data_IF_556200152029
#
_entry.id   IF_556200152029
#
_cell.length_a   1.000
_cell.length_b   1.000
_cell.length_c   1.000
_cell.angle_alpha   90.00
_cell.angle_beta   90.00
_cell.angle_gamma   90.00
#
_symmetry.space_group_name_H-M   'P 1'
#
loop_
_entity.id
_entity.type
_entity.pdbx_description
1 polymer ?
#
# COMPACT_ATOMS: atom_id res chain seq x y z
N UNK A 1 -14.85 -3.53 -24.85
CA UNK A 1 -14.06 -3.66 -24.33
C UNK A 1 -14.73 -4.69 -22.71
N UNK A 2 -13.59 -5.30 -22.49
CA UNK A 2 -13.80 -6.21 -21.08
C UNK A 2 -13.59 -5.81 -19.71
N UNK A 3 -14.60 -5.70 -19.31
CA UNK A 3 -14.48 -4.68 -18.04
C UNK A 3 -13.82 -5.46 -17.37
N UNK A 4 -12.95 -5.18 -15.96
CA UNK A 4 -11.81 -6.11 -15.43
C UNK A 4 -12.60 -6.49 -14.01
N UNK A 5 -13.02 -8.16 -13.69
CA UNK A 5 -13.50 -8.65 -12.50
C UNK A 5 -13.08 -7.91 -11.22
N UNK A 6 -14.09 -7.09 -11.11
CA UNK A 6 -13.91 -6.92 -9.54
C UNK A 6 -15.28 -7.77 -8.18
N UNK A 7 -14.48 -8.35 -6.86
CA UNK A 7 -15.51 -9.30 -6.35
C UNK A 7 -15.52 -8.29 -5.24
N UNK A 8 -17.07 -7.94 -5.32
CA UNK A 8 -17.44 -7.83 -3.74
C UNK A 8 -17.23 -8.34 -2.55
N UNK A 9 -17.04 -7.66 -1.39
CA UNK A 9 -16.90 -7.78 -0.43
C UNK A 9 -17.89 -8.23 0.54
N UNK A 10 -18.29 -9.31 0.74
CA UNK A 10 -19.15 -10.40 1.37
C UNK A 10 -19.40 -10.49 2.68
N UNK A 11 -20.68 -10.23 3.42
CA UNK A 11 -20.36 -10.19 5.09
C UNK A 11 -20.58 -11.56 5.17
N UNK A 12 -19.18 -11.55 6.08
CA UNK A 12 -18.64 -12.86 7.07
C UNK A 12 -17.12 -13.44 6.16
N UNK A 13 -16.91 -12.53 5.05
CA UNK A 13 -15.60 -13.04 4.30
C UNK A 13 -14.77 -12.63 5.11
N UNK A 14 -14.12 -13.21 6.40
CA UNK A 14 -13.39 -12.96 7.54
C UNK A 14 -11.96 -13.94 7.28
N UNK A 15 -11.92 -15.00 5.90
CA UNK A 15 -11.06 -15.64 5.58
C UNK A 15 -9.55 -14.81 4.99
N UNK A 16 -10.06 -13.32 4.28
CA UNK A 16 -9.41 -12.78 3.93
C UNK A 16 -8.00 -12.05 4.95
N UNK A 17 -8.94 -12.57 6.56
CA UNK A 17 -7.95 -11.78 7.58
C UNK A 17 -6.98 -13.26 8.09
N UNK A 18 -5.70 -12.97 8.05
CA UNK A 18 -5.17 -13.84 8.44
C UNK A 18 -4.67 -13.25 10.34
N UNK A 19 -4.77 -14.15 11.23
CA UNK A 19 -3.85 -14.47 12.31
C UNK A 19 -2.53 -14.10 12.78
N UNK A 20 -1.81 -13.18 13.27
CA UNK A 20 -0.40 -13.34 13.55
C UNK A 20 0.05 -14.93 13.94
N UNK A 21 0.76 -14.79 13.30
CA UNK A 21 1.71 -16.26 13.60
C UNK A 21 3.18 -15.91 14.18
N UNK A 22 3.79 -16.26 15.68
CA UNK A 22 4.81 -15.80 15.77
C UNK A 22 6.09 -16.34 15.35
N UNK A 23 6.99 -15.06 14.67
CA UNK A 23 8.29 -15.40 14.06
C UNK A 23 7.66 -15.02 12.42
N UNK A 24 6.47 -14.74 11.84
CA UNK A 24 5.90 -15.00 10.52
C UNK A 24 6.19 -13.52 10.15
N UNK A 25 6.61 -12.92 9.25
CA UNK A 25 6.55 -11.15 8.52
C UNK A 25 5.36 -10.62 8.59
N UNK A 26 4.83 -9.97 8.94
CA UNK A 26 3.11 -9.12 8.01
C UNK A 26 3.25 -9.48 6.93
N UNK A 27 2.06 -9.71 6.42
CA UNK A 27 1.43 -9.40 5.42
C UNK A 27 0.54 -8.80 4.99
N UNK A 28 -0.18 -8.70 3.67
CA UNK A 28 -0.91 -7.99 3.45
C UNK A 28 -1.92 -8.55 2.17
N UNK A 29 -3.31 -9.16 2.13
CA UNK A 29 -4.11 -9.74 1.25
C UNK A 29 -4.05 -8.47 0.04
N UNK A 30 -4.11 -8.95 -1.16
CA UNK A 30 -4.04 -7.87 -2.26
C UNK A 30 -4.82 -8.74 -3.03
N UNK A 31 -5.91 -9.51 -2.55
CA UNK A 31 -6.69 -9.79 -3.68
C UNK A 31 -6.91 -11.49 -3.88
N UNK A 32 -7.48 -11.61 -4.62
CA UNK A 32 -8.14 -13.41 -4.82
C UNK A 32 -7.32 -13.65 -5.87
N UNK A 33 -6.48 -15.04 -5.72
CA UNK A 33 -5.96 -15.83 -6.69
C UNK A 33 -7.35 -15.96 -7.63
N UNK A 34 -7.26 -15.73 -9.06
CA UNK A 34 -8.41 -15.87 -10.26
C UNK A 34 -8.60 -16.97 -10.31
N UNK A 35 -8.28 -18.35 -9.99
CA UNK A 35 -8.03 -19.48 -10.52
C UNK A 35 -8.84 -20.25 -9.10
N UNK A 36 -7.97 -20.28 -8.18
CA UNK A 36 -8.69 -20.96 -6.83
C UNK A 36 -9.51 -20.20 -6.22
N UNK A 37 -9.48 -18.92 -6.08
CA UNK A 37 -10.35 -17.70 -4.96
C UNK A 37 -9.92 -17.87 -3.74
N UNK A 38 -8.37 -18.38 -3.48
CA UNK A 38 -7.75 -18.34 -2.50
C UNK A 38 -7.33 -17.02 -1.68
N UNK A 39 -6.65 -16.08 -1.20
CA UNK A 39 -6.35 -14.65 -0.82
C UNK A 39 -4.78 -15.15 -1.10
N UNK A 40 -4.32 -14.00 -2.17
CA UNK A 40 -3.11 -13.83 -2.67
C UNK A 40 -2.60 -12.62 -1.74
N UNK A 41 -1.07 -13.04 -0.81
CA UNK A 41 -0.52 -11.82 0.41
C UNK A 41 0.67 -11.72 -0.48
N UNK A 42 1.19 -10.60 0.19
CA UNK A 42 2.19 -10.17 0.30
C UNK A 42 3.08 -9.93 1.61
N UNK A 43 4.11 -10.47 1.72
CA UNK A 43 5.05 -10.57 2.92
C UNK A 43 5.93 -9.42 2.71
N UNK A 44 6.09 -8.36 4.35
CA UNK A 44 6.83 -7.53 4.51
C UNK A 44 8.01 -7.99 5.29
N UNK A 45 9.08 -8.30 4.31
CA UNK A 45 10.18 -9.54 5.21
C UNK A 45 11.02 -8.16 5.12
N UNK A 46 12.48 -7.18 5.96
CA UNK A 46 12.97 -6.93 5.37
C UNK A 46 14.48 -6.98 5.16
N UNK A 47 14.41 -8.34 4.96
CA UNK A 47 15.94 -8.69 4.34
C UNK A 47 15.34 -9.04 2.59
N UNK A 48 13.57 -9.32 2.43
CA UNK A 48 13.19 -9.48 0.94
C UNK A 48 12.45 -8.72 0.25
N UNK A 49 12.50 -7.63 0.75
CA UNK A 49 11.81 -6.44 0.09
C UNK A 49 9.98 -6.33 0.58
N UNK A 50 9.38 -5.59 -0.09
CA UNK A 50 7.75 -5.61 0.40
C UNK A 50 7.20 -3.84 -0.07
N UNK A 51 7.89 -3.40 -0.55
CA UNK A 51 7.04 -2.18 -0.91
C UNK A 51 6.30 -2.20 -2.85
N UNK A 52 4.91 -2.21 -2.47
CA UNK A 52 3.75 -2.35 -2.97
C UNK A 52 3.52 -1.31 -4.39
N UNK A 53 3.44 -1.23 -5.29
CA UNK A 53 2.80 -0.61 -6.59
C UNK A 53 1.88 -1.09 -7.07
N UNK A 54 1.10 -0.19 -7.23
CA UNK A 54 -0.27 -0.78 -7.92
C UNK A 54 -0.65 0.22 -8.78
N UNK A 55 -0.37 -0.05 -9.77
CA UNK A 55 -0.92 1.06 -11.59
C UNK A 55 -2.22 0.13 -11.91
N UNK A 56 -3.07 1.30 -11.88
CA UNK A 56 -4.44 1.41 -12.55
C UNK A 56 -5.38 2.18 -12.55
N UNK A 57 -6.13 2.29 -13.82
CA UNK A 57 -7.46 3.32 -12.95
C UNK A 57 -8.61 3.29 -12.84
N UNK A 58 -8.83 1.72 -12.61
CA UNK A 58 -10.03 1.37 -11.26
C UNK A 58 -9.48 1.55 -10.20
N UNK A 59 -10.33 2.88 -9.87
CA UNK A 59 -10.05 3.40 -8.14
C UNK A 59 -10.95 2.64 -7.68
N UNK A 60 -12.02 1.64 -7.98
CA UNK A 60 -12.33 0.96 -6.82
C UNK A 60 -11.34 -0.16 -6.50
N UNK A 61 -11.10 -0.66 -7.20
CA UNK A 61 -10.16 -1.78 -7.28
C UNK A 61 -8.72 -1.11 -5.93
N UNK A 62 -8.27 0.05 -6.53
CA UNK A 62 -7.19 0.08 -5.84
C UNK A 62 -7.31 0.25 -4.68
N UNK A 63 -8.62 1.42 -4.02
CA UNK A 63 -9.19 1.66 -2.95
C UNK A 63 -9.33 0.42 -2.16
N UNK A 64 -9.47 -0.50 -2.65
CA UNK A 64 -10.30 -1.56 -2.02
C UNK A 64 -9.19 -2.64 -1.78
N UNK A 65 -8.21 -3.10 -2.46
CA UNK A 65 -6.73 -3.71 -2.32
C UNK A 65 -5.54 -2.56 -1.29
N UNK A 66 -6.02 -0.97 -1.13
CA UNK A 66 -5.70 -0.22 0.18
C UNK A 66 -6.43 -0.48 1.58
N UNK A 67 -7.38 -0.90 1.24
CA UNK A 67 -8.07 -0.79 2.59
C UNK A 67 -8.40 -2.29 3.20
N UNK A 68 -8.50 -3.07 2.13
CA UNK A 68 -8.31 -5.00 2.31
C UNK A 68 -6.67 -5.11 3.22
N UNK A 69 -5.54 -4.20 2.33
CA UNK A 69 -4.44 -4.31 3.08
C UNK A 69 -4.39 -3.72 4.57
N UNK A 70 -4.84 -2.58 4.32
CA UNK A 70 -4.78 -1.78 5.77
C UNK A 70 -5.31 -2.94 6.69
N UNK A 71 -6.81 -3.25 6.64
CA UNK A 71 -7.71 -3.86 7.63
C UNK A 71 -6.63 -5.56 7.63
N UNK A 72 -6.16 -6.56 7.20
CA UNK A 72 -5.46 -7.33 7.43
C UNK A 72 -4.24 -7.15 8.15
N UNK A 73 -3.33 -6.46 8.02
CA UNK A 73 -2.20 -5.82 8.28
C UNK A 73 -2.99 -5.50 9.95
N UNK A 74 -3.71 -4.80 10.06
CA UNK A 74 -4.00 -4.08 11.13
C UNK A 74 -4.83 -5.43 12.29
N UNK A 75 -5.04 -6.25 11.26
CA UNK A 75 -5.60 -7.74 12.31
C UNK A 75 -4.22 -8.70 12.47
N UNK A 76 -3.51 -8.37 12.18
CA UNK A 76 -2.24 -9.10 12.57
C UNK A 76 -1.86 -8.85 13.97
N UNK A 77 -1.68 -7.24 14.14
CA UNK A 77 -0.63 -6.32 14.52
C UNK A 77 -1.69 -6.08 16.00
N UNK A 78 -2.87 -6.30 16.30
CA UNK A 78 -4.03 -6.77 17.00
C UNK A 78 -3.85 -7.48 17.48
N UNK A 79 -3.86 -9.19 16.53
CA UNK A 79 -3.59 -10.21 17.41
C UNK A 79 -2.26 -11.03 18.23
N UNK A 80 -1.24 -9.37 18.22
CA UNK A 80 -0.02 -10.13 18.88
C UNK A 80 -0.17 -9.75 20.08
N UNK A 81 0.33 -10.55 20.54
CA UNK A 81 0.60 -10.45 21.87
C UNK A 81 1.77 -9.78 22.42
N UNK A 82 1.35 -8.61 23.35
CA UNK A 82 2.38 -7.50 24.00
C UNK A 82 3.02 -6.41 22.56
N UNK A 83 2.65 -6.69 21.02
CA UNK A 83 3.25 -5.52 20.35
C UNK A 83 2.45 -4.13 21.04
N UNK A 84 1.52 -4.48 21.36
CA UNK A 84 0.16 -3.11 21.01
C UNK A 84 0.86 -2.08 21.90
N UNK A 85 1.89 -2.14 23.01
CA UNK A 85 2.87 -1.51 23.69
C UNK A 85 4.12 -1.36 22.77
N UNK A 86 5.02 -1.77 22.06
CA UNK A 86 6.01 -1.55 21.15
C UNK A 86 5.18 -0.14 20.13
N UNK A 87 3.86 0.31 20.14
CA UNK A 87 3.54 1.07 18.84
C UNK A 87 3.45 2.44 19.85
N UNK A 88 4.42 2.92 20.20
CA UNK A 88 4.76 4.10 20.49
C UNK A 88 4.07 5.54 19.42
N UNK A 89 4.31 4.78 18.05
CA UNK A 89 3.88 5.92 17.08
C UNK A 89 3.13 4.89 16.00
N UNK A 90 2.15 5.84 15.29
CA UNK A 90 1.44 5.05 14.69
C UNK A 90 2.00 4.01 13.53
N UNK A 91 1.40 3.06 13.49
CA UNK A 91 1.79 1.72 12.54
C UNK A 91 1.37 2.49 11.02
N UNK A 92 0.49 3.06 11.14
CA UNK A 92 -0.35 3.61 10.27
C UNK A 92 0.00 5.12 9.48
N UNK A 93 0.17 5.23 8.28
CA UNK A 93 0.34 6.28 8.17
C UNK A 93 -0.17 6.77 6.39
N UNK A 94 -1.28 7.41 5.95
CA UNK A 94 -2.31 7.29 4.42
C UNK A 94 -2.09 8.55 4.57
N UNK A 95 -1.56 8.87 3.15
CA UNK A 95 -1.79 9.75 2.06
C UNK A 95 -2.74 10.09 1.26
N UNK A 96 -3.51 10.18 1.37
CA UNK A 96 -4.85 10.19 -0.02
C UNK A 96 -5.14 11.32 -0.54
N UNK A 97 -4.16 10.89 -1.66
CA UNK A 97 -4.31 12.45 -2.83
C UNK A 97 -5.37 12.44 -3.79
N UNK A 98 -6.32 11.36 -3.02
CA UNK A 98 -7.87 11.42 -4.35
C UNK A 98 -8.68 12.04 -3.31
N UNK A 99 -8.79 12.18 -2.60
CA UNK A 99 -10.05 13.04 -1.30
C UNK A 99 -11.28 13.26 -2.27
N UNK A 100 -11.97 12.14 -2.54
CA UNK A 100 -13.17 11.69 -2.95
C UNK A 100 -14.04 11.25 -1.83
N UNK A 101 -15.50 10.84 -2.15
CA UNK A 101 -16.43 10.17 -1.57
C UNK A 101 -15.56 8.73 -1.15
N UNK A 102 -15.33 7.49 -1.71
CA UNK A 102 -14.58 6.53 -2.12
C UNK A 102 -13.55 6.99 -1.11
N UNK A 103 -12.67 7.66 -1.57
CA UNK A 103 -11.56 7.52 -0.02
C UNK A 103 -11.63 7.88 1.31
N UNK A 104 -13.27 7.80 1.34
CA UNK A 104 -14.08 8.60 2.94
C UNK A 104 -13.36 7.00 3.55
N UNK A 105 -13.38 5.59 3.57
CA UNK A 105 -13.53 4.87 3.89
C UNK A 105 -11.68 4.98 5.07
N UNK A 106 -11.24 5.27 4.71
CA UNK A 106 -9.62 5.80 5.67
C UNK A 106 -9.98 6.39 6.39
N UNK A 107 -10.84 7.70 6.43
CA UNK A 107 -10.99 8.12 7.58
C UNK A 107 -11.85 7.59 8.59
N UNK A 108 -12.53 6.62 8.03
CA UNK A 108 -13.41 5.49 9.31
C UNK A 108 -12.61 4.68 9.60
N UNK A 109 -11.70 3.90 8.95
CA UNK A 109 -10.74 3.11 9.30
C UNK A 109 -9.65 4.24 10.55
N UNK A 110 -9.47 5.05 9.86
CA UNK A 110 -8.36 5.91 11.18
C UNK A 110 -9.46 6.29 12.26
N UNK A 111 -10.57 6.22 12.26
CA UNK A 111 -11.09 7.14 13.64
C UNK A 111 -11.73 5.66 14.76
N UNK A 112 -11.93 3.89 13.45
CA UNK A 112 -12.51 3.32 13.87
C UNK A 112 -11.56 1.87 14.81
N UNK A 113 -10.06 1.92 13.99
CA UNK A 113 -9.28 0.92 14.13
C UNK A 113 -9.03 0.88 15.67
N UNK A 114 -8.45 0.22 16.44
CA UNK A 114 -7.92 0.37 17.46
C UNK A 114 -6.43 0.17 17.78
N UNK A 115 -5.65 1.23 16.37
CA UNK A 115 -4.76 1.54 16.05
C UNK A 115 -4.48 2.74 15.76
N UNK A 116 -3.38 3.36 15.84
CA UNK A 116 -3.23 4.78 15.82
C UNK A 116 -2.95 4.63 14.03
N UNK A 117 -3.89 5.74 13.45
CA UNK A 117 -3.58 5.71 12.01
C UNK A 117 -3.43 6.96 11.55
N UNK A 118 -2.18 7.50 10.97
CA UNK A 118 -2.39 8.99 10.69
C UNK A 118 -3.02 8.74 9.37
N UNK A 119 -3.79 9.90 8.79
CA UNK A 119 -4.13 10.14 7.49
C UNK A 119 -4.00 11.78 7.04
N UNK A 120 -3.69 12.04 6.59
CA UNK A 120 -3.36 13.16 5.34
C UNK A 120 -4.01 13.43 4.02
N UNK A 121 -4.54 14.30 3.98
CA UNK A 121 -5.51 14.10 2.79
C UNK A 121 -5.38 15.64 1.50
N UNK A 122 -3.98 16.64 2.00
CA UNK A 122 -3.40 17.77 1.46
C UNK A 122 -2.49 17.60 0.34
N UNK A 123 -2.96 18.08 -1.07
CA UNK A 123 -1.80 17.54 -1.79
C UNK A 123 -0.43 19.10 -1.89
N UNK A 124 -0.79 19.74 -0.70
CA UNK A 124 0.05 21.06 -0.78
C UNK A 124 1.02 21.56 0.20
N UNK A 125 0.39 20.76 1.81
CA UNK A 125 1.21 21.23 3.10
C UNK A 125 2.43 20.11 3.36
N UNK A 126 3.10 20.53 3.81
CA UNK A 126 4.24 19.49 4.52
C UNK A 126 4.00 18.42 4.95
N UNK A 127 4.13 17.24 4.07
CA UNK A 127 3.78 15.86 4.06
C UNK A 127 4.73 15.12 5.01
N UNK A 128 3.47 15.73 6.47
CA UNK A 128 4.75 15.43 7.53
C UNK A 128 4.85 13.76 8.02
N UNK A 129 3.96 12.84 7.07
CA UNK A 129 3.85 11.81 6.91
C UNK A 129 5.25 11.01 6.22
N UNK A 130 5.37 11.66 5.12
CA UNK A 130 6.83 11.29 4.96
C UNK A 130 8.03 12.10 5.89
N UNK A 131 7.83 12.99 6.44
CA UNK A 131 8.85 13.72 7.54
C UNK A 131 9.37 12.51 8.47
N UNK A 132 8.51 12.05 9.03
CA UNK A 132 7.79 11.05 10.37
C UNK A 132 8.20 9.91 9.78
N UNK A 133 8.69 9.39 8.34
CA UNK A 133 9.39 8.23 7.72
C UNK A 133 10.42 7.70 7.75
N UNK A 134 11.03 9.49 7.27
CA UNK A 134 12.44 10.43 7.26
C UNK A 134 13.01 9.84 8.37
N UNK A 135 12.20 10.45 9.61
CA UNK A 135 12.92 10.18 11.05
C UNK A 135 12.96 9.00 11.34
N UNK A 136 12.55 8.47 11.16
CA UNK A 136 11.90 7.04 11.91
C UNK A 136 13.58 6.32 11.17
N UNK A 137 13.50 6.24 9.56
CA UNK A 137 14.69 5.88 8.91
C UNK A 137 15.85 5.87 9.53
N UNK A 138 16.34 7.60 10.06
CA UNK A 138 17.20 7.70 10.78
C UNK A 138 18.02 7.69 11.71
N UNK A 139 16.46 7.23 12.82
CA UNK A 139 16.85 6.80 14.07
C UNK A 139 16.97 5.37 14.32
N UNK A 140 16.13 4.29 13.34
CA UNK A 140 16.86 3.03 12.69
C UNK A 140 17.55 2.60 12.50
N UNK A 141 18.31 3.83 11.42
CA UNK A 141 20.14 3.52 11.60
C UNK A 141 21.15 4.06 11.97
N UNK A 142 20.84 4.89 13.39
CA UNK A 142 21.78 5.20 14.32
C UNK A 142 21.66 4.24 15.55
N UNK A 143 20.79 3.78 15.49
CA UNK A 143 20.31 2.65 16.62
C UNK A 143 19.56 1.07 16.37
N UNK A 144 20.53 0.45 15.57
CA UNK A 144 19.76 -0.69 14.59
C UNK A 144 19.80 -1.47 15.39
N UNK A 145 20.12 -1.99 16.78
CA UNK A 145 19.51 -2.99 18.13
C UNK A 145 18.27 -2.86 18.83
N UNK A 146 17.40 -1.00 18.65
CA UNK A 146 16.40 -0.52 19.11
C UNK A 146 15.15 -1.43 19.13
N UNK A 147 14.58 -2.00 19.48
CA UNK A 147 13.48 -2.87 19.88
C UNK A 147 12.29 -1.64 18.69
N UNK A 148 12.14 -2.44 17.17
CA UNK A 148 10.71 -1.64 16.20
C UNK A 148 10.34 -2.69 15.91
N UNK A 149 9.09 -1.63 15.62
CA UNK A 149 7.73 -2.20 14.48
C UNK A 149 7.88 -1.96 13.35
N UNK A 150 7.32 -2.37 12.84
CA UNK A 150 6.57 -2.68 10.84
C UNK A 150 6.10 -1.68 10.92
N UNK A 151 6.53 -0.20 9.68
CA UNK A 151 5.46 0.50 9.98
C UNK A 151 5.36 1.05 8.21
N UNK A 152 3.82 1.34 7.92
CA UNK A 152 3.64 1.00 6.53
C UNK A 152 2.92 2.60 6.09
N UNK A 153 3.59 2.79 5.14
CA UNK A 153 3.19 4.22 4.64
C UNK A 153 2.27 4.05 3.18
N UNK A 154 0.52 4.22 3.27
CA UNK A 154 0.14 4.01 1.87
C UNK A 154 -0.35 5.31 1.51
N UNK A 155 0.06 5.30 0.01
CA UNK A 155 0.48 6.66 -0.78
C UNK A 155 -0.95 6.35 -1.47
N UNK A 156 -2.27 6.98 -1.92
CA UNK A 156 -3.33 6.82 -2.35
C UNK A 156 -3.56 7.63 -3.68
N UNK A 157 -3.44 7.80 -4.68
CA UNK A 157 -3.41 8.72 -5.69
C UNK A 157 -2.41 9.22 -6.23
N UNK A 158 -1.05 8.68 -6.04
CA UNK A 158 0.30 9.35 -6.07
C UNK A 158 0.22 10.03 -7.42
N UNK A 159 -0.53 10.08 -8.58
CA UNK A 159 -0.55 10.98 -9.63
C UNK A 159 -1.02 11.96 -9.29
N UNK A 160 -1.90 12.36 -8.71
CA UNK A 160 -1.97 13.49 -7.86
C UNK A 160 -1.36 14.27 -6.70
N UNK A 161 -0.25 13.61 -6.70
CA UNK A 161 0.45 14.47 -5.25
C UNK A 161 1.64 15.25 -6.37
N UNK A 162 1.44 16.20 -6.90
CA UNK A 162 1.71 17.37 -7.66
C UNK A 162 3.03 17.69 -6.70
N UNK A 163 2.92 17.69 -5.27
CA UNK A 163 4.67 18.27 -4.32
C UNK A 163 5.27 17.24 -4.43
N UNK A 164 5.09 15.57 -5.13
CA UNK A 164 6.07 14.64 -5.25
C UNK A 164 6.34 14.40 -6.93
N UNK A 165 6.15 15.41 -7.57
CA UNK A 165 6.43 15.25 -8.75
C UNK A 165 8.20 15.31 -9.15
N UNK A 166 8.16 14.78 -9.63
CA UNK A 166 9.78 15.23 -10.15
C UNK A 166 10.15 15.57 -11.47
N UNK A 167 8.84 15.29 -13.01
CA UNK A 167 8.81 15.87 -14.30
C UNK A 167 7.61 16.14 -14.20
N UNK A 168 7.68 16.85 -15.59
CA UNK A 168 6.35 17.68 -16.05
C UNK A 168 5.61 19.01 -15.73
N UNK A 169 5.06 19.38 -16.39
CA UNK A 169 4.29 20.85 -16.32
C UNK A 169 4.57 21.59 -15.35
N UNK A 170 4.20 20.72 -13.73
CA UNK A 170 4.18 20.60 -12.75
C UNK A 170 4.88 20.55 -11.58
N UNK A 171 6.52 20.26 -12.18
CA UNK A 171 7.28 20.01 -11.37
C UNK A 171 8.24 21.12 -11.45
N UNK A 172 9.09 21.51 -10.27
CA UNK A 172 9.79 22.84 -10.49
C UNK A 172 11.37 22.24 -11.09
N UNK A 173 12.11 23.13 -11.36
CA UNK A 173 13.27 22.59 -12.48
C UNK A 173 14.37 21.53 -11.35
N UNK A 174 13.73 21.65 -10.09
CA UNK A 174 14.41 20.28 -9.31
C UNK A 174 13.94 19.97 -8.58
N UNK A 175 14.74 19.03 -8.30
CA UNK A 175 13.76 17.39 -7.43
C UNK A 175 13.22 18.19 -6.29
N UNK A 176 11.59 18.15 -6.26
CA UNK A 176 11.24 18.44 -4.83
C UNK A 176 11.54 17.29 -3.68
N UNK A 177 11.85 18.11 -2.80
CA UNK A 177 12.39 17.65 -1.42
C UNK A 177 11.67 16.41 -1.25
N UNK A 178 10.39 16.32 -0.91
CA UNK A 178 9.59 15.46 -0.75
C UNK A 178 9.71 13.86 -1.50
N UNK A 179 10.07 14.11 -3.32
CA UNK A 179 10.35 13.23 -4.23
C UNK A 179 11.09 12.86 -3.47
N UNK A 180 12.57 12.94 -3.48
CA UNK A 180 13.96 12.66 -2.79
C UNK A 180 13.61 12.08 -1.24
N UNK A 181 12.99 12.67 -0.53
CA UNK A 181 12.29 11.83 0.92
C UNK A 181 12.08 10.70 0.48
N UNK A 182 10.82 10.82 -0.50
CA UNK A 182 10.65 9.25 -1.12
C UNK A 182 11.14 8.15 -1.51
N UNK A 183 12.18 8.78 -2.52
CA UNK A 183 12.89 8.23 -2.87
C UNK A 183 13.37 7.15 -2.19
N UNK A 184 13.90 7.72 -0.91
CA UNK A 184 15.03 7.33 0.07
C UNK A 184 14.30 6.14 1.01
N UNK A 185 12.90 6.85 1.37
CA UNK A 185 12.29 5.81 1.97
C UNK A 185 12.06 4.16 1.60
N UNK A 186 11.34 4.43 -0.17
CA UNK A 186 11.41 3.08 -0.86
C UNK A 186 13.02 2.52 -0.84
N UNK A 187 14.52 2.75 -1.38
CA UNK A 187 15.06 2.17 -1.14
C UNK A 187 15.57 1.45 0.08
N UNK A 188 16.04 2.61 0.87
CA UNK A 188 16.88 2.19 2.48
C UNK A 188 15.57 1.56 3.20
N UNK A 189 14.16 2.20 2.90
CA UNK A 189 13.71 1.81 4.17
C UNK A 189 13.02 0.42 4.60
N UNK A 190 12.85 -0.34 3.94
CA UNK A 190 12.67 -1.91 3.88
C UNK A 190 13.89 -2.65 4.77
N UNK A 191 14.77 -2.56 4.67
CA UNK A 191 16.15 -3.19 5.98
C UNK A 191 15.65 -3.07 6.84
N UNK A 192 14.92 -1.66 7.38
CA UNK A 192 14.59 -0.84 8.89
C UNK A 192 13.01 -1.18 8.80
N UNK A 193 12.30 -1.78 8.48
CA UNK A 193 10.84 -2.38 8.65
C UNK A 193 10.17 -0.95 8.13
N UNK A 194 10.50 -0.63 7.39
CA UNK A 194 9.45 0.97 6.80
C UNK A 194 8.71 0.19 5.63
N UNK A 195 7.69 0.28 5.20
CA UNK A 195 7.09 -0.42 4.33
C UNK A 195 6.44 0.59 3.41
N UNK A 196 6.21 0.40 1.97
CA UNK A 196 5.69 1.52 1.09
C UNK A 196 4.04 0.81 0.56
N UNK A 197 2.94 1.24 0.38
CA UNK A 197 2.14 0.84 -0.62
C UNK A 197 1.71 1.81 -1.20
N UNK A 198 1.57 1.86 -2.10
CA UNK A 198 1.68 3.18 -3.95
C UNK A 198 0.71 2.89 -4.43
N UNK A 199 -0.39 3.47 -4.52
CA UNK A 199 -1.45 3.47 -5.95
C UNK A 199 -0.93 4.51 -7.20
N UNK A 200 -0.78 4.39 -8.28
CA UNK A 200 -0.68 5.53 -8.93
C UNK A 200 -1.45 5.32 -10.32
N UNK A 201 -2.24 5.75 -11.39
CA UNK A 201 -3.21 5.43 -12.55
C UNK A 201 -2.82 5.05 -13.53
N UNK A 202 -1.44 5.30 -13.88
CA UNK A 202 -0.57 4.94 -14.81
C UNK A 202 0.73 4.67 -14.91
N UNK A 203 1.18 3.77 -16.10
CA UNK A 203 2.83 4.14 -15.49
C UNK A 203 3.36 5.03 -16.07
N UNK A 204 2.82 6.07 -17.21
CA UNK A 204 3.48 7.09 -17.68
C UNK A 204 3.37 8.24 -16.63
N UNK A 205 1.91 8.34 -15.72
CA UNK A 205 2.21 8.86 -14.36
C UNK A 205 2.72 8.53 -13.39
N UNK A 206 3.20 7.58 -13.34
CA UNK A 206 4.12 6.62 -12.05
C UNK A 206 5.80 7.57 -12.43
N UNK A 207 6.35 7.26 -13.94
CA UNK A 207 7.35 8.19 -14.50
C UNK A 207 7.44 9.14 -14.76
N UNK A 208 6.11 10.58 -14.61
CA UNK A 208 6.76 11.60 -14.12
C UNK A 208 6.83 11.90 -12.74
N UNK A 209 5.99 10.87 -11.76
CA UNK A 209 6.63 11.29 -10.23
C UNK A 209 7.94 10.14 -9.73
N UNK A 210 8.38 9.66 -10.45
CA UNK A 210 9.49 8.85 -9.63
C UNK A 210 10.41 8.15 -10.88
N UNK A 211 11.47 9.11 -11.28
CA UNK A 211 12.31 8.34 -12.98
C UNK A 211 12.87 7.16 -12.92
N UNK A 212 12.94 6.66 -11.60
CA UNK A 212 13.76 5.10 -11.04
C UNK A 212 12.17 4.30 -11.17
N UNK A 213 11.33 4.70 -11.81
CA UNK A 213 9.76 4.10 -12.15
C UNK A 213 9.91 2.73 -10.79
N UNK A 214 10.24 1.55 -11.39
CA UNK A 214 9.36 0.38 -10.26
C UNK A 214 10.62 0.24 -9.50
N UNK A 215 11.72 0.22 -9.75
CA UNK A 215 13.12 0.14 -9.18
C UNK A 215 12.86 -0.65 -7.62
N UNK A 216 12.16 -0.03 -7.14
CA UNK A 216 12.58 -0.13 -5.60
C UNK A 216 10.81 -0.67 -4.64
N UNK A 217 10.05 -1.21 -6.18
CA UNK A 217 9.22 -2.33 -6.07
C UNK A 217 9.29 -3.38 -6.38
N UNK A 218 9.25 -4.82 -5.19
CA UNK A 218 9.41 -6.39 -5.82
C UNK A 218 7.84 -6.39 -6.13
N UNK A 219 6.87 -5.86 -5.32
CA UNK A 219 5.49 -5.95 -5.29
C UNK A 219 4.50 -5.21 -6.67
N UNK A 220 4.37 -5.50 -7.93
CA UNK A 220 3.30 -4.50 -8.58
C UNK A 220 2.13 -5.17 -9.17
N UNK A 221 1.41 -4.39 -8.42
CA UNK A 221 0.09 -4.77 -9.31
C UNK A 221 -0.61 -4.03 -10.31
N UNK A 222 -0.88 -4.77 -11.51
CA UNK A 222 -1.52 -3.95 -12.34
C UNK A 222 -3.14 -4.49 -12.99
N UNK A 223 -3.75 -3.20 -12.82
CA UNK A 223 -4.95 -2.96 -12.92
C UNK A 223 -5.35 -2.78 -14.39
N UNK A 224 -6.83 -2.63 -14.52
CA UNK A 224 -7.64 -1.91 -15.99
C UNK A 224 -6.94 -0.51 -16.03
N UNK A 225 -6.77 0.01 -17.22
CA UNK A 225 -6.21 1.18 -17.48
C UNK A 225 -4.56 1.49 -17.28
N UNK A 226 -3.72 0.77 -16.55
CA UNK A 226 -2.13 1.46 -16.79
C UNK A 226 -1.90 1.69 -17.56
N UNK A 227 -1.66 1.38 -18.83
CA UNK A 227 -1.22 1.99 -20.03
C UNK A 227 -0.24 0.87 -20.16
N UNK A 228 0.87 1.14 -21.08
CA UNK A 228 2.02 0.37 -21.40
C UNK A 228 2.78 -0.08 -20.41
N UNK A 229 2.73 -1.09 -19.53
CA UNK A 229 4.02 -1.52 -18.91
C UNK A 229 5.70 -1.63 -19.02
N UNK A 230 6.22 -1.45 -18.65
CA UNK A 230 7.84 -1.43 -18.70
C UNK A 230 7.60 -2.96 -19.58
N UNK A 231 9.38 -2.82 -20.40
CA UNK A 231 9.60 -4.23 -20.98
C UNK A 231 9.76 -4.99 -20.00
N UNK A 232 10.03 -4.73 -18.68
CA UNK A 232 10.79 -6.02 -17.49
C UNK A 232 9.69 -6.45 -17.11
N UNK A 233 8.52 -6.05 -17.04
CA UNK A 233 7.10 -6.60 -16.27
C UNK A 233 6.34 -7.55 -17.55
N UNK A 234 5.99 -8.84 -16.68
CA UNK A 234 5.17 -9.80 -17.44
C UNK A 234 3.61 -9.62 -17.42
N UNK A 235 2.51 -8.56 -17.86
CA UNK A 235 1.38 -8.00 -17.89
C UNK A 235 1.08 -7.62 -19.21
N UNK A 236 -0.05 -8.41 -19.28
CA UNK A 236 -0.96 -8.43 -20.75
C UNK A 236 -2.18 -8.16 -19.66
N UNK A 237 -2.69 -6.88 -19.43
CA UNK A 237 -3.70 -6.86 -18.85
C UNK A 237 -5.29 -7.21 -19.57
N UNK A 238 -5.91 -7.99 -19.09
CA UNK A 238 -7.36 -8.66 -19.92
C UNK A 238 -8.38 -7.96 -18.97
N UNK A 239 -9.20 -9.49 -18.74
CA UNK A 239 -10.46 -9.55 -17.64
C UNK A 239 -9.89 -9.43 -16.13
N UNK A 240 -8.56 -9.86 -15.73
CA UNK A 240 -7.90 -10.17 -14.42
C UNK A 240 -7.35 -8.81 -14.54
N UNK A 241 -7.21 -8.30 -13.02
CA UNK A 241 -6.07 -7.80 -12.91
C UNK A 241 -4.60 -8.58 -12.43
N UNK A 242 -3.35 -8.22 -12.35
CA UNK A 242 -1.78 -8.81 -12.10
C UNK A 242 -1.22 -8.55 -11.37
N UNK A 243 -0.91 -9.90 -10.27
CA UNK A 243 -0.04 -9.63 -9.37
C UNK A 243 1.08 -9.97 -9.94
N UNK A 244 2.15 -9.34 -9.78
CA UNK A 244 3.80 -10.08 -10.20
C UNK A 244 4.54 -9.39 -9.00
N UNK A 245 5.57 -10.40 -8.77
CA UNK A 245 6.55 -10.53 -8.05
C UNK A 245 8.19 -10.58 -8.85
N UNK A 246 8.36 -9.46 -8.79
CA UNK A 246 9.50 -9.04 -9.68
C UNK A 246 10.95 -9.53 -9.25
N UNK A 247 11.08 -10.03 -7.74
CA UNK A 247 11.86 -10.78 -7.52
C UNK A 247 12.29 -12.07 -8.20
N UNK A 248 10.96 -12.73 -7.95
CA UNK A 248 10.62 -14.54 -8.75
C UNK A 248 10.26 -14.35 -9.55
N UNK A 249 10.33 -13.10 -10.41
CA UNK A 249 9.74 -12.86 -12.19
C UNK A 249 8.47 -14.11 -11.83
N UNK A 250 7.75 -13.90 -11.16
CA UNK A 250 6.18 -14.40 -11.29
C UNK A 250 5.28 -13.74 -11.54
N UNK A 251 4.22 -13.76 -12.48
CA UNK A 251 2.70 -13.43 -12.57
C UNK A 251 1.73 -14.28 -12.17
N UNK A 252 0.45 -13.90 -11.37
CA UNK A 252 -0.05 -14.14 -10.96
C UNK A 252 -1.71 -13.75 -11.43
N UNK A 253 -2.70 -13.89 -12.08
CA UNK A 253 -3.94 -13.36 -12.39
C UNK A 253 -4.86 -12.91 -10.94
N UNK A 254 -5.09 -12.19 -10.49
CA UNK A 254 -5.83 -11.93 -9.28
C UNK A 254 -7.02 -11.16 -9.93
N UNK A 255 -7.93 -11.41 -8.77
CA UNK A 255 -9.41 -10.68 -8.61
C UNK A 255 -9.50 -9.49 -7.48
N UNK A 256 -9.13 -8.18 -7.49
CA UNK A 256 -9.34 -7.54 -6.75
C UNK A 256 -10.47 -7.53 -5.85
N UNK A 257 -10.59 -7.29 -4.51
CA UNK A 257 -11.87 -7.25 -4.00
C UNK A 257 -12.29 -5.31 -4.26
N UNK A 258 -13.41 -5.12 -4.32
CA UNK A 258 -14.13 -4.02 -4.16
C UNK A 258 -13.87 -2.97 -2.92
N UNK A 259 -14.10 -2.26 -2.90
CA UNK A 259 -14.01 -1.38 -1.97
C UNK A 259 -15.02 -1.68 -0.79
N UNK A 260 -15.12 -2.39 0.64
CA UNK A 260 -15.36 -3.05 1.57
C UNK A 260 -16.71 -1.68 2.09
N UNK A 261 -17.81 -2.26 2.02
CA UNK A 261 -18.84 -1.67 2.56
C UNK A 261 -18.79 -1.12 3.84
N UNK A 262 -18.60 0.13 4.79
CA UNK A 262 -18.68 0.28 6.08
C UNK A 262 -19.75 -0.70 6.58
N UNK A 263 -20.61 -1.10 7.00
CA UNK A 263 -20.90 -2.54 7.68
C UNK A 263 -19.88 -3.25 7.65
N UNK A 264 -19.35 -4.12 6.65
CA UNK A 264 -18.54 -4.63 6.78
C UNK A 264 -17.05 -4.92 7.27
N UNK A 265 -16.61 -3.49 6.97
CA UNK A 265 -15.47 -2.92 7.22
C UNK A 265 -15.62 -2.58 9.50
N UNK A 266 -16.77 -2.43 9.79
CA UNK A 266 -17.05 -2.20 11.04
C UNK A 266 -16.79 -3.56 12.12
N UNK A 267 -17.67 -4.64 10.85
CA UNK A 267 -17.76 -5.82 11.71
C UNK A 267 -16.48 -6.57 12.02
N UNK A 268 -15.30 -5.83 10.87
CA UNK A 268 -14.02 -6.55 10.79
C UNK A 268 -13.06 -6.19 12.06
N UNK A 269 -13.32 -4.57 12.11
CA UNK A 269 -13.06 -4.10 13.56
C UNK A 269 -13.09 -4.52 14.50
N UNK A 270 -14.67 -4.80 14.48
CA UNK A 270 -15.13 -5.27 15.87
C UNK A 270 -15.04 -6.32 16.43
N UNK A 271 -14.17 -7.65 15.45
CA UNK A 271 -13.55 -9.01 15.79
C UNK A 271 -12.12 -8.73 16.26
N UNK A 272 -11.54 -7.62 16.04
CA UNK A 272 -10.23 -7.34 16.95
C UNK A 272 -10.41 -7.00 18.17
N UNK A 273 -11.45 -7.10 18.90
CA UNK A 273 -11.89 -7.15 20.58
C UNK A 273 -12.13 -8.29 20.87
#
# INVERSE_FOLDING_TARGET
MNVMRIRPVEDGDFRLFRRYEPGAPLSACIGLDAHSGEPIRVAFDAAGGGNIMIVGRSREAALGICMVALLDLATQITSTPGQREIYTTPPFSIMDFVSTEESRVFADAAMSLPLPVKLERDTISEMTSLGDFQYALLQRDRHPEAPRHAKFLFICGFHAAHGMRSRGSYAPDTTTPNAARLARILRDGTAHSLFAVVWCNTFANLDLTRPEGLADFDHVIVLDGAGDPPPDLPAEPGENAWYINRRTRSATPITPLALPPESWSDAVIRSFV
#
